data_IF_898361755414
#
_entry.id   IF_898361755414
#
_cell.length_a   1.000
_cell.length_b   1.000
_cell.length_c   1.000
_cell.angle_alpha   90.00
_cell.angle_beta   90.00
_cell.angle_gamma   90.00
#
_symmetry.space_group_name_H-M   'P 1'
#
loop_
_entity.id
_entity.type
_entity.pdbx_description
1 polymer ?
#
# COMPACT_ATOMS: atom_id res chain seq x y z
N UNK A 1 -10.05 1.27 34.11
CA UNK A 1 -9.33 2.27 33.40
C UNK A 1 -8.11 2.97 33.53
N UNK A 2 -7.38 2.36 33.13
CA UNK A 2 -5.84 2.57 33.01
C UNK A 2 -5.52 4.04 32.40
N UNK A 3 -4.41 4.46 32.77
CA UNK A 3 -3.78 5.45 31.98
C UNK A 3 -2.74 4.69 31.31
N UNK A 4 -2.88 5.08 29.82
CA UNK A 4 -1.98 4.45 29.18
C UNK A 4 -0.90 5.66 28.27
N UNK A 5 0.48 4.79 28.06
CA UNK A 5 1.29 6.19 27.80
C UNK A 5 1.91 5.35 26.13
N UNK A 6 1.47 6.43 24.85
CA UNK A 6 2.28 6.01 23.57
C UNK A 6 3.77 6.31 23.81
N UNK A 7 4.56 5.52 23.03
CA UNK A 7 5.85 5.86 23.53
C UNK A 7 6.11 5.71 21.66
N UNK A 8 6.42 7.32 21.54
CA UNK A 8 6.93 7.37 20.01
C UNK A 8 8.43 7.88 19.56
N UNK A 9 8.83 7.19 18.72
CA UNK A 9 10.06 7.22 18.92
C UNK A 9 9.86 7.96 16.81
N UNK A 10 10.63 8.79 16.62
CA UNK A 10 10.56 9.61 15.09
C UNK A 10 11.77 9.96 14.90
N UNK A 11 12.75 10.02 13.69
CA UNK A 11 13.87 10.82 13.32
C UNK A 11 13.83 12.27 13.70
N UNK A 12 14.85 12.65 14.52
CA UNK A 12 14.97 14.63 14.25
C UNK A 12 15.03 15.35 12.90
N UNK A 13 14.00 15.72 12.68
CA UNK A 13 13.56 16.95 11.53
C UNK A 13 15.01 17.60 11.44
N UNK A 14 16.24 18.00 12.14
CA UNK A 14 16.79 18.19 11.79
C UNK A 14 18.31 17.41 11.90
N UNK A 15 18.33 16.79 12.14
CA UNK A 15 19.52 15.41 12.53
C UNK A 15 19.30 14.30 12.44
N UNK A 16 19.06 13.72 11.22
CA UNK A 16 18.54 12.29 10.73
C UNK A 16 19.49 11.25 11.31
N UNK A 17 20.11 11.51 11.82
CA UNK A 17 21.01 10.20 12.40
C UNK A 17 20.67 10.26 14.60
N UNK A 18 19.72 11.15 14.89
CA UNK A 18 19.09 11.26 15.90
C UNK A 18 17.35 10.44 15.96
N UNK A 19 17.26 10.35 17.20
CA UNK A 19 15.53 9.52 17.18
C UNK A 19 15.17 10.37 18.21
N UNK A 20 14.36 11.03 18.30
CA UNK A 20 13.92 11.83 19.28
C UNK A 20 12.50 10.71 19.69
N UNK A 21 12.44 10.52 21.08
CA UNK A 21 11.01 9.60 21.85
C UNK A 21 10.57 10.59 22.46
N UNK A 22 9.50 10.70 22.16
CA UNK A 22 8.34 11.16 23.14
C UNK A 22 7.25 10.98 23.10
N UNK A 23 6.86 10.84 24.77
CA UNK A 23 6.11 9.82 25.81
C UNK A 23 4.38 10.95 25.51
N UNK A 24 3.64 10.21 24.89
CA UNK A 24 2.09 11.22 24.75
C UNK A 24 1.55 10.67 25.92
N UNK A 25 0.87 10.86 26.69
CA UNK A 25 -0.21 10.46 27.68
C UNK A 25 -1.78 11.28 27.83
N UNK A 26 -2.51 10.19 26.88
CA UNK A 26 -4.21 11.06 26.93
C UNK A 26 -4.79 10.55 26.58
N UNK A 27 -6.03 11.25 26.61
CA UNK A 27 -7.40 10.77 26.36
C UNK A 27 -7.95 10.14 25.00
N UNK A 28 -6.88 9.67 23.98
CA UNK A 28 -7.48 9.13 23.07
C UNK A 28 -7.27 7.91 23.36
N UNK A 29 -8.71 7.46 22.57
CA UNK A 29 -8.82 6.22 22.10
C UNK A 29 -8.59 5.71 21.33
N UNK A 30 -7.11 4.92 21.55
CA UNK A 30 -5.92 4.91 20.54
C UNK A 30 -6.33 2.97 20.13
N UNK A 31 -7.09 2.52 21.18
CA UNK A 31 -7.48 1.36 21.37
C UNK A 31 -8.58 1.02 19.83
N UNK A 32 -8.96 2.23 19.27
CA UNK A 32 -10.06 2.20 18.48
C UNK A 32 -8.88 2.33 17.02
N UNK A 33 -8.09 2.65 16.96
CA UNK A 33 -7.45 2.96 15.74
C UNK A 33 -6.85 1.95 15.32
N UNK A 34 -6.98 1.84 13.77
CA UNK A 34 -6.60 0.93 13.22
C UNK A 34 -5.30 0.08 13.00
N UNK A 35 -3.99 0.75 13.15
CA UNK A 35 -2.95 0.31 13.63
C UNK A 35 -2.89 -0.60 15.07
N UNK A 36 -3.46 -0.63 16.13
CA UNK A 36 -3.97 -0.92 17.29
C UNK A 36 -4.61 -2.17 17.13
N UNK A 37 -5.91 -1.89 16.64
CA UNK A 37 -7.17 -2.87 16.58
C UNK A 37 -7.09 -3.74 15.72
N UNK A 38 -6.13 -3.63 14.59
CA UNK A 38 -6.65 -4.97 13.35
C UNK A 38 -5.14 -5.66 13.89
N UNK A 39 -3.88 -5.69 14.56
CA UNK A 39 -2.91 -7.02 14.98
C UNK A 39 -3.86 -7.34 16.10
N UNK A 40 -4.11 -6.48 17.31
CA UNK A 40 -4.41 -7.05 18.19
C UNK A 40 -5.73 -8.10 17.62
N UNK A 41 -6.74 -7.67 17.37
CA UNK A 41 -7.84 -8.97 16.60
C UNK A 41 -7.17 -10.27 16.08
N UNK A 42 -6.15 -9.76 15.16
CA UNK A 42 -5.63 -10.52 14.16
C UNK A 42 -4.81 -11.43 14.38
N UNK A 43 -4.25 -11.56 16.02
CA UNK A 43 -3.20 -12.08 16.40
C UNK A 43 -1.91 -12.22 16.33
N UNK A 44 -1.55 -11.75 15.26
CA UNK A 44 -0.36 -11.42 14.11
C UNK A 44 0.13 -10.57 13.64
N UNK A 45 1.15 -10.50 13.11
CA UNK A 45 1.80 -9.32 12.57
C UNK A 45 1.26 -8.77 11.23
N UNK A 46 0.68 -7.56 11.08
CA UNK A 46 0.07 -7.65 9.95
C UNK A 46 0.34 -5.95 9.35
N UNK A 47 -0.21 -5.88 7.86
CA UNK A 47 0.24 -4.59 7.14
C UNK A 47 -1.38 -3.95 6.91
N UNK A 48 -1.26 -2.96 7.75
CA UNK A 48 -2.60 -2.04 7.14
C UNK A 48 -2.60 -1.37 6.22
N UNK A 49 -3.92 -1.53 5.05
CA UNK A 49 -4.28 -0.52 3.96
C UNK A 49 -4.02 1.33 4.18
N UNK A 50 -3.66 1.71 3.44
CA UNK A 50 -3.56 2.95 3.39
C UNK A 50 -4.51 4.06 4.17
N UNK A 51 -4.20 5.20 5.02
CA UNK A 51 -5.26 5.56 5.81
C UNK A 51 -5.02 6.96 6.01
N UNK A 52 -5.47 8.15 6.54
CA UNK A 52 -5.53 9.16 6.84
C UNK A 52 -4.96 9.34 8.59
N UNK A 53 -4.26 9.45 8.70
CA UNK A 53 -3.63 10.25 10.09
C UNK A 53 -3.45 11.63 10.11
N UNK A 54 -3.57 11.87 11.29
CA UNK A 54 -3.33 13.61 11.96
C UNK A 54 -2.92 13.40 12.72
N UNK A 55 -1.78 14.06 12.84
CA UNK A 55 -0.83 14.00 14.05
C UNK A 55 -0.53 15.52 13.61
N UNK A 56 -0.19 16.55 15.14
CA UNK A 56 -0.19 17.60 15.14
C UNK A 56 -0.89 18.91 14.22
N UNK A 57 -2.15 18.10 13.92
CA UNK A 57 -2.67 19.32 12.86
C UNK A 57 -2.31 19.10 11.66
N UNK A 58 -1.39 18.47 11.16
CA UNK A 58 -1.08 18.22 10.02
C UNK A 58 -1.55 16.27 9.54
N UNK A 59 -2.09 16.60 8.59
CA UNK A 59 -2.89 15.24 7.71
C UNK A 59 -2.17 14.47 7.02
N UNK A 60 -2.13 13.47 7.33
CA UNK A 60 -1.02 12.58 6.10
C UNK A 60 -1.54 11.67 5.44
N UNK A 61 -1.27 10.53 4.67
CA UNK A 61 -1.96 9.23 4.42
C UNK A 61 -0.26 8.34 4.72
N UNK A 62 -0.93 7.39 5.77
CA UNK A 62 0.25 6.34 6.12
C UNK A 62 -0.43 5.52 6.08
N UNK A 63 0.28 3.88 6.06
CA UNK A 63 0.32 2.91 5.95
C UNK A 63 0.92 2.34 7.62
N UNK A 64 0.34 1.06 8.09
CA UNK A 64 1.28 0.96 9.27
C UNK A 64 1.67 -0.80 8.95
N UNK A 65 2.72 -0.97 9.53
CA UNK A 65 3.27 -2.43 10.06
C UNK A 65 2.91 -2.61 12.05
N UNK A 66 1.75 -3.44 12.00
CA UNK A 66 1.33 -3.29 13.16
C UNK A 66 1.48 -5.16 14.28
N UNK A 67 2.18 -5.10 15.03
CA UNK A 67 2.68 -6.75 15.77
C UNK A 67 2.28 -6.41 17.13
N UNK A 68 1.48 -7.87 17.73
CA UNK A 68 0.81 -8.06 18.89
C UNK A 68 2.29 -8.07 19.94
N UNK A 69 2.11 -7.83 20.83
CA UNK A 69 3.39 -8.28 21.92
C UNK A 69 2.81 -8.90 22.92
N UNK A 70 3.58 -9.94 23.34
CA UNK A 70 2.94 -10.99 23.92
C UNK A 70 4.57 -11.14 25.31
N UNK A 71 3.70 -10.67 26.54
CA UNK A 71 5.07 -11.15 27.62
C UNK A 71 5.56 -12.99 27.23
N UNK A 72 6.16 -12.84 28.74
CA UNK A 72 6.86 -14.36 28.93
C UNK A 72 5.91 -15.68 29.15
N UNK A 73 4.53 -15.45 29.52
CA UNK A 73 3.60 -16.20 29.67
C UNK A 73 2.61 -16.55 28.56
N UNK A 74 3.19 -15.71 27.51
CA UNK A 74 2.16 -15.57 26.01
C UNK A 74 0.59 -14.84 26.22
N UNK A 75 1.04 -13.43 27.34
CA UNK A 75 -0.21 -12.56 27.62
C UNK A 75 0.05 -11.92 26.97
N UNK A 76 -0.85 -11.00 26.40
CA UNK A 76 -0.89 -10.08 25.18
C UNK A 76 -0.64 -8.74 26.29
N UNK A 77 0.22 -8.00 26.33
CA UNK A 77 0.92 -6.71 26.92
C UNK A 77 0.81 -5.70 25.96
N UNK A 78 0.29 -5.63 24.73
CA UNK A 78 0.28 -4.43 24.00
C UNK A 78 0.93 -4.77 21.86
N UNK A 79 0.96 -3.67 21.54
CA UNK A 79 0.75 -3.38 19.79
C UNK A 79 2.34 -2.51 19.86
N UNK A 80 2.98 -3.34 18.94
CA UNK A 80 4.26 -2.26 18.19
C UNK A 80 3.53 -1.93 16.59
N UNK A 81 3.95 -0.78 16.82
CA UNK A 81 3.45 -0.22 15.27
C UNK A 81 4.81 0.58 14.84
N UNK A 82 4.59 0.09 13.74
CA UNK A 82 5.68 1.01 12.73
C UNK A 82 4.79 1.47 11.34
N UNK A 83 5.17 2.99 11.50
CA UNK A 83 4.09 4.48 10.41
C UNK A 83 5.30 4.72 9.37
N UNK A 84 4.47 4.39 7.92
CA UNK A 84 5.37 4.40 6.15
C UNK A 84 4.82 6.05 5.55
N UNK A 85 5.10 6.70 5.73
CA UNK A 85 4.53 7.51 4.77
C UNK A 85 4.28 7.09 3.30
N UNK A 86 3.09 7.18 2.76
CA UNK A 86 2.83 6.74 1.08
C UNK A 86 3.27 7.85 0.49
N UNK A 87 3.42 9.13 1.10
CA UNK A 87 4.33 9.76 0.12
C UNK A 87 5.71 9.20 -0.81
N UNK A 88 6.32 8.88 0.23
CA UNK A 88 7.87 8.38 0.25
C UNK A 88 7.46 6.83 -0.91
N UNK A 89 6.41 6.22 -0.06
CA UNK A 89 6.25 5.07 -1.01
C UNK A 89 5.65 5.06 -2.38
N UNK A 90 4.95 5.70 -2.77
CA UNK A 90 4.43 6.25 -3.97
C UNK A 90 5.46 6.92 -4.69
N UNK A 91 6.47 7.85 -4.47
CA UNK A 91 7.19 8.15 -4.85
C UNK A 91 8.57 7.29 -5.19
N UNK A 92 8.85 6.00 -4.78
CA UNK A 92 9.72 4.98 -4.94
C UNK A 92 8.93 4.29 -5.84
N UNK A 93 7.55 3.34 -5.98
CA UNK A 93 6.88 2.91 -7.28
C UNK A 93 6.45 3.76 -8.05
N UNK A 94 6.28 4.73 -7.85
CA UNK A 94 5.96 5.54 -9.58
C UNK A 94 7.80 6.08 -10.08
N UNK A 95 8.72 5.72 -10.04
CA UNK A 95 10.80 5.68 -10.12
C UNK A 95 10.31 4.17 -10.84
N UNK A 96 9.84 3.35 -10.42
CA UNK A 96 9.86 2.03 -11.25
C UNK A 96 9.06 2.21 -12.68
N UNK A 97 10.05 2.08 -14.18
CA UNK A 97 9.72 2.19 -15.29
C UNK A 97 10.71 1.88 -16.06
N UNK A 98 10.85 -0.06 -16.33
CA UNK A 98 11.46 -0.20 -17.30
C UNK A 98 11.32 -0.33 -18.51
N UNK A 99 10.44 0.21 -19.21
CA UNK A 99 10.63 0.82 -20.16
C UNK A 99 10.18 2.20 -20.65
N UNK A 100 10.17 3.50 -21.30
CA UNK A 100 10.00 4.35 -21.39
C UNK A 100 8.84 5.13 -21.38
N UNK A 101 7.77 4.45 -21.42
CA UNK A 101 6.79 4.82 -21.45
C UNK A 101 5.74 3.86 -20.27
N UNK A 102 6.12 3.22 -19.66
CA UNK A 102 5.36 1.70 -18.50
C UNK A 102 5.80 2.84 -17.49
N UNK A 103 4.85 2.22 -16.45
CA UNK A 103 4.41 3.31 -15.21
C UNK A 103 4.03 1.65 -14.51
N UNK A 104 4.45 2.07 -13.23
CA UNK A 104 3.73 1.07 -11.99
C UNK A 104 2.89 1.59 -10.96
N UNK A 105 1.91 0.61 -10.65
CA UNK A 105 1.22 0.93 -9.95
C UNK A 105 0.49 -0.22 -8.75
N UNK A 106 0.11 0.20 -7.50
CA UNK A 106 -0.11 -0.69 -6.20
C UNK A 106 -1.52 -1.11 -5.88
N UNK A 107 -1.73 -2.05 -5.69
CA UNK A 107 -3.56 -2.03 -5.40
C UNK A 107 -3.33 -2.88 -3.77
N UNK A 108 -4.11 -2.61 -3.15
CA UNK A 108 -4.96 -3.15 -1.62
C UNK A 108 -4.96 -4.14 -1.58
N UNK A 109 -5.71 -4.80 -0.86
CA UNK A 109 -6.48 -5.51 0.02
C UNK A 109 -7.69 -5.62 -0.39
N UNK A 110 -8.24 -4.92 -0.69
CA UNK A 110 -9.66 -4.43 -0.82
C UNK A 110 -9.93 -3.70 -2.23
N UNK A 111 -8.80 -4.04 -3.42
CA UNK A 111 -8.81 -3.99 -4.73
C UNK A 111 -8.61 -2.22 -5.28
N UNK A 112 -8.86 -1.27 -4.51
CA UNK A 112 -8.42 0.12 -4.11
C UNK A 112 -6.83 -0.06 -4.96
N UNK A 113 -6.87 1.14 -5.94
CA UNK A 113 -5.55 1.38 -6.07
C UNK A 113 -5.23 2.60 -4.96
N UNK A 114 -3.56 1.79 -4.62
CA UNK A 114 -3.38 2.71 -3.16
C UNK A 114 -1.97 3.65 -4.25
N UNK A 115 -1.16 3.18 -5.28
CA UNK A 115 -0.43 3.87 -6.36
C UNK A 115 -1.16 3.78 -7.09
N UNK A 116 -0.73 4.71 -8.03
CA UNK A 116 -1.21 5.40 -9.78
C UNK A 116 -0.12 6.40 -9.67
N UNK A 117 0.27 6.59 -11.70
CA UNK A 117 1.10 8.00 -11.90
C UNK A 117 0.20 9.01 -11.93
N UNK A 118 -1.11 8.70 -11.96
CA UNK A 118 -2.55 9.84 -12.17
C UNK A 118 -2.94 9.98 -10.98
N UNK A 119 -2.68 11.04 -9.97
CA UNK A 119 -3.27 11.48 -9.08
C UNK A 119 -4.52 11.88 -8.65
N UNK A 120 -5.18 11.52 -9.53
CA UNK A 120 -6.90 11.65 -9.77
C UNK A 120 -7.23 10.02 -9.17
N UNK A 121 -6.85 9.98 -7.78
CA UNK A 121 -7.23 8.53 -7.10
C UNK A 121 -8.80 8.40 -7.52
N UNK A 122 -9.78 9.19 -7.85
CA UNK A 122 -11.22 8.83 -8.04
C UNK A 122 -11.58 7.89 -9.10
N UNK A 123 -10.39 8.63 -10.62
CA UNK A 123 -10.83 8.09 -12.01
C UNK A 123 -10.21 6.43 -11.85
N UNK A 124 -9.23 5.96 -10.27
CA UNK A 124 -8.90 4.76 -10.88
C UNK A 124 -8.82 4.21 -10.50
N UNK A 125 -9.67 4.44 -9.20
CA UNK A 125 -10.76 3.78 -8.24
C UNK A 125 -11.69 2.75 -9.28
N UNK A 126 -12.43 3.79 -10.26
CA UNK A 126 -13.35 3.20 -11.41
C UNK A 126 -12.97 2.63 -11.90
N UNK A 127 -11.36 2.37 -12.72
CA UNK A 127 -11.17 1.14 -13.32
C UNK A 127 -11.16 -0.21 -13.09
N UNK A 128 -10.39 -0.29 -12.04
CA UNK A 128 -10.13 -1.70 -10.89
C UNK A 128 -12.17 -1.95 -10.37
N UNK A 129 -12.48 -0.99 -9.82
CA UNK A 129 -13.79 -1.38 -9.25
C UNK A 129 -14.94 -2.00 -10.64
N UNK A 130 -14.85 -1.51 -11.73
CA UNK A 130 -15.33 -1.41 -12.91
C UNK A 130 -14.92 -3.18 -13.25
N UNK A 131 -13.43 -3.32 -13.28
CA UNK A 131 -12.64 -4.68 -13.82
C UNK A 131 -13.17 -5.59 -12.87
N UNK A 132 -13.60 -5.24 -11.37
CA UNK A 132 -14.02 -6.55 -10.64
C UNK A 132 -15.60 -6.47 -10.77
N UNK A 133 -16.25 -5.46 -11.08
CA UNK A 133 -17.75 -5.24 -10.92
C UNK A 133 -18.49 -6.06 -12.91
N UNK A 134 -17.36 -5.98 -13.98
CA UNK A 134 -17.70 -6.07 -15.15
C UNK A 134 -16.46 -7.60 -15.05
N UNK A 135 -17.17 -8.98 -15.15
CA UNK A 135 -16.46 -9.81 -15.81
C UNK A 135 -15.55 -10.37 -17.53
N UNK A 136 -16.91 -9.14 -18.02
CA UNK A 136 -16.06 -8.74 -19.48
C UNK A 136 -15.07 -7.86 -19.69
N UNK A 137 -14.38 -7.09 -18.56
CA UNK A 137 -13.87 -6.18 -18.54
C UNK A 137 -12.38 -6.86 -18.98
N UNK A 138 -11.88 -6.62 -19.98
CA UNK A 138 -9.87 -6.83 -20.31
C UNK A 138 -9.14 -7.09 -19.00
N UNK A 139 -9.55 -6.13 -18.53
CA UNK A 139 -9.10 -5.94 -16.94
C UNK A 139 -9.46 -6.84 -15.81
N UNK A 140 -10.46 -7.31 -15.70
CA UNK A 140 -11.25 -7.98 -14.75
C UNK A 140 -10.41 -9.64 -14.42
N UNK A 141 -9.65 -9.98 -15.10
CA UNK A 141 -8.53 -11.15 -14.74
C UNK A 141 -7.96 -10.58 -14.56
N UNK A 142 -7.01 -9.48 -14.35
CA UNK A 142 -5.89 -9.40 -13.53
C UNK A 142 -5.98 -8.73 -12.33
N UNK A 143 -7.35 -8.09 -12.58
CA UNK A 143 -7.41 -7.45 -11.10
C UNK A 143 -7.72 -8.76 -10.20
N UNK A 144 -8.76 -9.55 -10.46
CA UNK A 144 -8.82 -11.13 -9.92
C UNK A 144 -7.58 -11.33 -9.40
N UNK A 145 -6.88 -11.98 -10.05
CA UNK A 145 -5.17 -11.87 -9.70
C UNK A 145 -4.41 -11.90 -9.19
N UNK A 146 -4.51 -10.12 -9.23
CA UNK A 146 -3.90 -9.26 -8.17
C UNK A 146 -4.43 -9.67 -6.53
N UNK A 147 -5.75 -9.66 -6.88
CA UNK A 147 -6.33 -9.30 -5.32
C UNK A 147 -5.78 -10.89 -4.84
N UNK A 148 -5.97 -12.14 -5.61
CA UNK A 148 -5.73 -13.05 -4.83
C UNK A 148 -4.39 -13.24 -4.52
N UNK A 149 -3.68 -12.40 -4.74
CA UNK A 149 -2.08 -12.98 -4.42
C UNK A 149 -1.38 -13.45 -5.74
N UNK A 150 -1.95 -13.61 -6.97
CA UNK A 150 -1.26 -14.09 -7.87
C UNK A 150 -0.11 -13.29 -8.49
N UNK A 151 0.88 -14.25 -9.22
CA UNK A 151 1.72 -13.42 -10.24
C UNK A 151 1.79 -13.90 -11.63
N UNK A 152 1.47 -12.95 -12.43
CA UNK A 152 1.08 -13.43 -13.67
C UNK A 152 1.36 -12.47 -14.43
N UNK A 153 0.91 -12.44 -15.80
CA UNK A 153 0.40 -10.85 -16.72
C UNK A 153 -0.67 -11.37 -17.75
N UNK A 154 -1.07 -9.81 -18.60
CA UNK A 154 -2.56 -9.94 -19.29
C UNK A 154 -2.37 -9.05 -20.31
N UNK A 155 -2.58 -9.18 -21.51
CA UNK A 155 -3.07 -8.11 -22.12
C UNK A 155 -4.62 -6.99 -22.06
N UNK A 156 -4.31 -5.99 -22.01
CA UNK A 156 -4.83 -5.04 -21.43
C UNK A 156 -5.21 -4.07 -22.68
N UNK A 157 -6.50 -3.46 -22.72
CA UNK A 157 -6.88 -2.43 -24.26
C UNK A 157 -7.44 -1.20 -23.08
N UNK A 158 -6.57 -0.10 -23.54
CA UNK A 158 -6.59 1.33 -22.93
C UNK A 158 -6.44 2.04 -23.72
N UNK A 159 -7.39 3.26 -24.46
CA UNK A 159 -7.82 3.98 -25.27
C UNK A 159 -7.56 3.76 -27.05
N UNK A 160 -8.01 2.58 -26.82
CA UNK A 160 -8.05 2.08 -28.14
C UNK A 160 -5.97 0.97 -28.65
N UNK A 161 -5.41 0.96 -27.61
CA UNK A 161 -3.72 1.06 -27.53
C UNK A 161 -3.93 -0.37 -26.46
N UNK A 162 -3.04 -1.40 -27.29
CA UNK A 162 -2.52 -2.80 -26.70
C UNK A 162 -1.36 -2.19 -25.39
N UNK A 163 -1.69 -3.07 -24.31
CA UNK A 163 -0.69 -2.60 -23.03
C UNK A 163 -0.70 -4.11 -22.53
N UNK A 164 0.37 -4.11 -22.00
CA UNK A 164 0.90 -5.25 -21.17
C UNK A 164 1.01 -5.09 -19.80
N UNK A 165 0.08 -6.04 -18.68
CA UNK A 165 0.20 -5.59 -17.17
C UNK A 165 0.86 -7.02 -16.86
N UNK A 166 1.91 -6.60 -16.45
CA UNK A 166 2.77 -7.72 -15.50
C UNK A 166 1.99 -7.06 -13.85
N UNK A 167 1.87 -8.36 -13.06
CA UNK A 167 1.90 -8.29 -11.70
C UNK A 167 2.35 -8.78 -10.66
N UNK A 168 2.58 -8.82 -9.22
CA UNK A 168 3.22 -9.53 -8.41
C UNK A 168 2.60 -9.05 -7.10
N UNK A 169 2.54 -10.53 -6.07
CA UNK A 169 1.73 -10.14 -4.81
C UNK A 169 3.54 -9.24 -4.07
N UNK A 170 3.19 -8.31 -2.93
CA UNK A 170 3.85 -7.99 -1.88
C UNK A 170 3.32 -9.33 -1.30
N UNK A 171 4.84 -9.94 -0.69
CA UNK A 171 5.26 -10.46 0.75
C UNK A 171 4.16 -10.30 1.69
N UNK A 172 3.60 -11.00 2.43
CA UNK A 172 3.07 -10.43 3.64
C UNK A 172 2.27 -8.81 3.90
N UNK A 173 2.25 -8.41 2.47
CA UNK A 173 1.47 -6.97 2.76
C UNK A 173 -0.26 -7.45 2.33
N UNK A 174 -0.77 -8.59 1.32
CA UNK A 174 -1.77 -8.82 1.06
C UNK A 174 -1.98 -7.53 -0.34
N UNK A 175 -0.95 -6.78 -0.72
CA UNK A 175 -0.92 -6.08 -1.67
C UNK A 175 -0.29 -6.30 -3.27
N UNK A 176 -0.61 -5.76 -4.11
CA UNK A 176 0.27 -6.31 -5.71
C UNK A 176 0.47 -5.33 -6.14
N UNK A 177 2.12 -5.45 -6.48
CA UNK A 177 2.50 -4.27 -7.85
C UNK A 177 2.32 -4.77 -9.44
N UNK A 178 1.50 -3.54 -9.73
CA UNK A 178 1.26 -3.74 -11.60
C UNK A 178 2.36 -2.82 -12.05
N UNK A 179 2.65 -3.59 -13.33
CA UNK A 179 3.55 -2.57 -14.40
C UNK A 179 3.03 -2.94 -15.82
N UNK A 180 2.56 -1.61 -16.17
CA UNK A 180 1.71 -1.50 -17.34
C UNK A 180 3.01 -0.92 -17.97
N UNK A 181 2.78 -1.94 -18.99
CA UNK A 181 3.75 -1.54 -20.58
C UNK A 181 3.26 -1.67 -22.14
N UNK A 182 3.50 -0.03 -22.50
CA UNK A 182 2.59 0.04 -24.12
C UNK A 182 3.45 -0.95 -25.12
N UNK A 183 2.81 -1.72 -25.83
CA UNK A 183 3.11 -3.18 -26.39
C UNK A 183 4.57 -2.73 -27.30
N UNK A 184 4.12 -1.22 -27.43
CA UNK A 184 5.48 -0.56 -28.64
C UNK A 184 6.39 -0.88 -28.46
N UNK A 185 6.74 -0.77 -26.68
CA UNK A 185 8.21 0.01 -26.16
C UNK A 185 8.32 -1.52 -26.14
N UNK A 186 7.70 -2.95 -25.95
CA UNK A 186 8.14 -4.31 -25.59
C UNK A 186 8.72 -4.91 -26.79
N UNK A 187 8.36 -4.35 -27.78
CA UNK A 187 8.66 -4.65 -28.93
C UNK A 187 9.21 -3.65 -29.95
N UNK A 188 9.34 -2.58 -29.70
CA UNK A 188 10.44 -1.52 -29.83
C UNK A 188 11.77 -2.26 -30.90
N UNK A 189 12.80 -2.83 -29.93
CA UNK A 189 13.61 -3.22 -30.20
C UNK A 189 13.46 -4.67 -31.36
N UNK A 190 12.47 -5.05 -31.23
CA UNK A 190 12.18 -5.83 -32.83
C UNK A 190 11.86 -5.20 -34.28
N UNK A 191 11.55 -4.24 -33.89
CA UNK A 191 11.39 -3.01 -35.37
C UNK A 191 12.47 -2.51 -35.56
N UNK A 192 13.97 -2.27 -34.89
CA UNK A 192 14.84 -1.91 -35.26
C UNK A 192 16.00 -2.87 -35.94
N UNK A 193 15.60 -4.07 -36.27
CA UNK A 193 16.19 -5.09 -36.83
C UNK A 193 16.18 -5.24 -38.64
#
# INVERSE_FOLDING_TARGET
YGIYHEIYAHRNPTDSTQIDITINGGKQLYTREKWYFIPLHQEKPIWIDPYVDVEHGETSIITSYGMPLHDKNGELVGVLSVHISMKWFADLVLSLRPFPNSHASVMGTDGHLIVHPDSTLKEHEAFFTEAFNDPTSQGHLAAISMKTGHIGHSEIRMDCKQDFIFYHPFENAGWSVAIVCPESDIFSSYNSL
#
